data_IF_942714097908
#
_entry.id   IF_942714097908
#
_cell.length_a   1.000
_cell.length_b   1.000
_cell.length_c   1.000
_cell.angle_alpha   90.00
_cell.angle_beta   90.00
_cell.angle_gamma   90.00
#
_symmetry.space_group_name_H-M   'P 1'
#
loop_
_entity.id
_entity.type
_entity.pdbx_description
1 polymer ?
#
# COMPACT_ATOMS: atom_id res chain seq x y z
N UNK A 1 12.34 -3.56 -16.59
CA UNK A 1 12.73 -4.96 -16.77
C UNK A 1 13.95 -5.41 -18.24
N UNK A 2 14.11 -4.63 -18.99
CA UNK A 2 14.93 -5.10 -20.14
C UNK A 2 16.52 -5.61 -19.21
N UNK A 3 16.67 -4.91 -18.20
CA UNK A 3 17.89 -4.76 -16.79
C UNK A 3 18.16 -6.10 -16.56
N UNK A 4 17.04 -7.18 -16.17
CA UNK A 4 16.59 -8.23 -15.64
C UNK A 4 16.98 -9.08 -16.83
N UNK A 5 15.96 -8.74 -17.71
CA UNK A 5 16.60 -9.63 -19.00
C UNK A 5 18.29 -9.64 -19.76
N UNK A 6 18.39 -8.52 -19.29
CA UNK A 6 20.43 -8.64 -19.49
C UNK A 6 20.84 -8.92 -18.04
N UNK A 7 20.56 -9.46 -16.87
CA UNK A 7 21.53 -9.86 -15.98
C UNK A 7 21.05 -11.69 -15.65
N UNK A 8 19.91 -11.54 -16.87
CA UNK A 8 19.58 -13.35 -16.57
C UNK A 8 18.87 -13.67 -15.37
N UNK A 9 18.29 -12.58 -14.48
CA UNK A 9 17.76 -12.50 -13.39
C UNK A 9 15.92 -12.85 -14.00
N UNK A 10 15.82 -12.74 -15.24
CA UNK A 10 14.28 -12.87 -15.42
C UNK A 10 14.44 -13.48 -17.04
N UNK A 11 14.13 -14.81 -16.83
CA UNK A 11 14.01 -15.60 -18.12
C UNK A 11 12.87 -15.35 -18.66
N UNK A 12 11.45 -15.05 -18.54
CA UNK A 12 10.14 -14.32 -19.93
C UNK A 12 9.21 -13.80 -18.78
N UNK A 13 8.65 -12.98 -19.96
CA UNK A 13 7.60 -11.62 -19.38
C UNK A 13 6.65 -11.69 -20.00
N UNK A 14 5.26 -12.03 -19.24
CA UNK A 14 3.62 -11.57 -19.98
C UNK A 14 3.39 -10.64 -19.13
N UNK A 15 2.58 -9.91 -20.76
CA UNK A 15 1.96 -8.70 -19.85
C UNK A 15 0.91 -8.19 -20.96
N UNK A 16 0.04 -7.20 -20.17
CA UNK A 16 -0.93 -6.16 -21.20
C UNK A 16 -0.26 -5.32 -22.43
N UNK A 17 0.74 -4.64 -21.56
CA UNK A 17 1.43 -3.49 -22.30
C UNK A 17 2.92 -3.38 -21.94
N UNK A 18 3.81 -3.11 -22.83
CA UNK A 18 5.04 -2.72 -21.87
C UNK A 18 5.41 -0.98 -22.26
N UNK A 19 6.11 -0.44 -21.16
CA UNK A 19 6.35 0.48 -21.25
C UNK A 19 7.81 1.16 -21.00
N UNK A 20 8.37 1.13 -21.79
CA UNK A 20 9.42 1.98 -21.77
C UNK A 20 10.12 3.37 -21.98
N UNK A 21 11.36 4.16 -21.21
CA UNK A 21 12.02 5.04 -21.66
C UNK A 21 12.27 5.19 -23.05
N UNK A 22 12.25 6.06 -23.47
CA UNK A 22 12.80 6.88 -24.99
C UNK A 22 13.99 5.49 -25.04
N UNK A 23 15.34 5.46 -24.41
CA UNK A 23 16.46 4.82 -24.48
C UNK A 23 15.88 3.21 -24.78
N UNK A 24 15.31 3.27 -23.68
CA UNK A 24 14.55 1.54 -23.66
C UNK A 24 14.09 1.22 -24.63
N UNK A 25 13.22 2.02 -25.07
CA UNK A 25 12.46 1.36 -26.73
C UNK A 25 13.70 1.36 -27.40
N UNK A 26 14.61 2.62 -27.81
CA UNK A 26 16.07 2.29 -29.10
C UNK A 26 16.50 0.72 -28.67
N UNK A 27 17.01 0.88 -27.16
CA UNK A 27 17.68 -0.29 -26.77
C UNK A 27 16.96 -1.82 -27.42
N UNK A 28 15.94 -1.40 -27.10
CA UNK A 28 14.35 -2.78 -26.83
C UNK A 28 14.19 -3.06 -28.61
N UNK A 29 14.29 -2.15 -29.71
CA UNK A 29 14.17 -2.57 -30.87
C UNK A 29 15.74 -2.55 -31.80
N UNK A 30 16.32 -2.40 -31.10
CA UNK A 30 18.05 -2.28 -31.64
C UNK A 30 18.24 -4.11 -30.89
N UNK A 31 17.66 -4.33 -30.60
CA UNK A 31 18.17 -5.66 -30.15
C UNK A 31 17.03 -6.75 -29.64
N UNK A 32 16.02 -6.40 -30.97
CA UNK A 32 14.66 -7.41 -30.88
C UNK A 32 15.03 -9.02 -30.73
N UNK A 33 16.14 -9.23 -31.66
CA UNK A 33 15.94 -11.00 -31.73
C UNK A 33 16.48 -11.58 -30.34
N UNK A 34 16.67 -10.78 -29.29
CA UNK A 34 17.40 -11.18 -28.31
C UNK A 34 16.05 -10.55 -27.09
N UNK A 35 15.39 -9.86 -27.69
CA UNK A 35 14.03 -9.59 -26.83
C UNK A 35 12.90 -10.52 -26.56
N UNK A 36 12.06 -10.36 -28.03
CA UNK A 36 11.35 -10.63 -28.59
C UNK A 36 10.98 -11.93 -28.33
N UNK A 37 11.58 -13.33 -28.12
CA UNK A 37 11.11 -14.54 -27.67
C UNK A 37 10.79 -14.83 -26.20
N UNK A 38 11.18 -13.63 -25.44
CA UNK A 38 11.46 -13.72 -24.23
C UNK A 38 9.73 -12.89 -23.40
N UNK A 39 9.35 -12.39 -24.40
CA UNK A 39 8.26 -11.54 -24.33
C UNK A 39 6.73 -11.97 -24.43
N UNK A 40 5.82 -12.15 -23.66
CA UNK A 40 4.04 -12.40 -24.30
C UNK A 40 3.57 -11.13 -24.08
N UNK A 41 2.88 -10.44 -25.14
CA UNK A 41 1.51 -9.62 -24.68
C UNK A 41 0.54 -10.19 -24.83
N UNK A 42 -0.69 -10.41 -23.89
CA UNK A 42 -2.08 -10.76 -23.65
C UNK A 42 -3.01 -9.96 -23.65
N UNK A 43 -4.39 -9.96 -23.56
CA UNK A 43 -5.79 -8.89 -23.66
C UNK A 43 -5.76 -9.03 -21.95
N UNK A 44 -5.96 -8.10 -21.21
CA UNK A 44 -6.06 -7.47 -19.81
C UNK A 44 -7.18 -8.52 -19.18
N UNK A 45 -8.24 -9.14 -19.78
CA UNK A 45 -8.70 -10.18 -19.72
C UNK A 45 -7.97 -11.39 -18.98
N UNK A 46 -6.73 -12.01 -20.23
CA UNK A 46 -6.23 -13.13 -19.86
C UNK A 46 -5.11 -13.03 -18.33
N UNK A 47 -4.73 -11.63 -18.95
CA UNK A 47 -3.04 -11.63 -17.98
C UNK A 47 -3.93 -10.87 -16.21
N UNK A 48 -4.92 -10.55 -16.53
CA UNK A 48 -5.24 -10.44 -14.94
C UNK A 48 -6.41 -11.08 -14.91
N UNK A 49 -6.24 -12.56 -14.94
CA UNK A 49 -7.49 -13.72 -14.90
C UNK A 49 -7.23 -13.69 -13.61
N UNK A 50 -8.15 -14.08 -12.53
CA UNK A 50 -7.84 -14.59 -10.98
C UNK A 50 -7.20 -15.31 -11.16
N UNK A 51 -7.89 -16.72 -12.16
CA UNK A 51 -7.98 -18.39 -12.19
C UNK A 51 -6.46 -18.09 -12.56
N UNK A 52 -5.95 -17.51 -13.43
CA UNK A 52 -4.27 -17.61 -13.82
C UNK A 52 -3.17 -17.30 -12.92
N UNK A 53 -3.78 -16.12 -12.08
CA UNK A 53 -3.17 -15.65 -11.21
C UNK A 53 -2.77 -16.38 -10.37
N UNK A 54 -3.70 -16.73 -9.85
CA UNK A 54 -3.98 -18.20 -8.31
C UNK A 54 -3.53 -19.35 -8.69
N UNK A 55 -3.65 -19.62 -10.20
CA UNK A 55 -3.17 -20.99 -10.33
C UNK A 55 -1.75 -20.98 -10.81
N UNK A 56 -1.07 -20.02 -11.18
CA UNK A 56 0.86 -19.93 -11.18
C UNK A 56 1.51 -19.46 -9.88
N UNK A 57 0.31 -19.21 -8.85
CA UNK A 57 0.64 -18.47 -7.26
C UNK A 57 1.73 -17.43 -7.41
N UNK A 58 1.01 -16.58 -8.46
CA UNK A 58 1.78 -15.01 -8.63
C UNK A 58 1.71 -14.21 -7.31
N UNK A 59 3.21 -13.58 -7.37
CA UNK A 59 3.63 -12.93 -6.25
C UNK A 59 2.88 -11.15 -6.45
N UNK A 60 1.91 -10.68 -5.97
CA UNK A 60 1.39 -9.36 -6.23
C UNK A 60 2.02 -8.07 -5.47
N UNK A 61 2.57 -7.31 -5.88
CA UNK A 61 3.69 -5.84 -5.40
C UNK A 61 2.36 -4.76 -6.08
N UNK A 62 2.07 -3.89 -5.64
CA UNK A 62 1.35 -2.77 -5.92
C UNK A 62 1.77 -1.64 -4.91
N UNK A 63 1.42 -0.73 -5.05
CA UNK A 63 1.55 0.70 -4.39
C UNK A 63 0.88 1.39 -4.28
N UNK A 64 0.09 1.85 -2.71
CA UNK A 64 -0.74 2.49 -2.72
C UNK A 64 -0.37 3.60 -2.19
N UNK A 65 -1.75 5.01 -1.89
CA UNK A 65 -1.67 5.59 -1.70
C UNK A 65 -1.25 6.15 -0.42
N UNK A 66 -2.04 5.19 0.94
CA UNK A 66 -2.24 4.81 2.42
C UNK A 66 -2.40 3.43 2.25
N UNK A 67 -1.98 3.19 3.36
CA UNK A 67 -2.07 1.95 4.22
C UNK A 67 -2.79 2.55 5.93
N UNK A 68 -3.89 1.85 6.01
CA UNK A 68 -3.96 2.06 7.57
C UNK A 68 -3.26 0.48 8.60
N UNK A 69 -3.51 0.70 10.20
CA UNK A 69 -3.08 0.02 10.85
C UNK A 69 -3.45 -1.13 10.81
N UNK A 70 -4.93 -1.19 10.04
CA UNK A 70 -5.21 -2.58 10.23
C UNK A 70 -5.07 -3.18 8.58
N UNK A 71 -4.25 -2.72 8.33
CA UNK A 71 -3.52 -3.72 6.44
C UNK A 71 -4.81 -3.00 5.45
N UNK A 72 -5.73 -2.50 5.86
CA UNK A 72 -6.86 -1.22 4.76
C UNK A 72 -5.69 -0.69 3.70
N UNK A 73 -5.68 -1.16 2.69
CA UNK A 73 -4.95 -0.29 1.44
C UNK A 73 -5.94 1.25 0.78
N UNK A 74 -5.66 2.45 0.44
CA UNK A 74 -6.03 3.48 -0.40
C UNK A 74 -5.36 2.90 -1.44
N UNK A 75 -5.66 2.91 -2.87
CA UNK A 75 -4.33 2.70 -4.22
C UNK A 75 -5.41 4.18 -5.54
N UNK A 76 -6.73 5.01 -4.71
CA UNK A 76 -7.33 5.82 -5.69
C UNK A 76 -7.30 7.28 -5.82
N UNK A 77 -7.87 7.64 -4.22
CA UNK A 77 -8.27 8.40 -3.81
C UNK A 77 -7.96 9.08 -2.40
N UNK A 78 -6.96 10.35 -3.27
CA UNK A 78 -6.04 11.63 -2.14
C UNK A 78 -7.46 12.12 -0.97
N UNK A 79 -7.38 11.73 0.07
CA UNK A 79 -8.80 12.60 1.41
C UNK A 79 -9.67 12.05 0.65
N UNK A 80 -9.71 10.64 0.18
CA UNK A 80 -11.06 10.58 0.09
C UNK A 80 -11.98 10.56 -0.92
N UNK A 81 -11.72 11.14 -1.51
CA UNK A 81 -12.62 11.75 -2.59
C UNK A 81 -11.47 12.41 -4.07
N UNK A 82 -10.05 12.96 -3.89
CA UNK A 82 -9.36 13.38 -5.14
C UNK A 82 -8.67 11.55 -5.69
N UNK A 83 -9.37 11.54 -7.23
CA UNK A 83 -9.14 10.37 -7.57
C UNK A 83 -7.66 11.16 -8.75
N UNK A 84 -6.90 9.95 -8.38
CA UNK A 84 -5.15 10.01 -9.18
C UNK A 84 -5.43 9.23 -10.50
N UNK A 85 -5.36 7.84 -10.54
CA UNK A 85 -5.34 7.16 -11.78
C UNK A 85 -6.53 6.40 -11.52
N UNK A 86 -7.06 5.38 -10.63
CA UNK A 86 -7.85 4.61 -10.77
C UNK A 86 -7.61 3.21 -10.06
N UNK A 87 -8.23 1.96 -10.23
CA UNK A 87 -7.83 0.89 -8.96
C UNK A 87 -6.94 0.20 -10.03
N UNK A 88 -6.65 0.11 -11.24
CA UNK A 88 -6.17 -0.61 -12.03
C UNK A 88 -6.24 -2.52 -12.10
N UNK A 89 -5.31 -2.77 -12.03
CA UNK A 89 -5.29 -4.20 -11.71
C UNK A 89 -5.30 -4.69 -10.52
N UNK A 90 -4.77 -3.91 -9.61
CA UNK A 90 -4.61 -3.95 -7.86
C UNK A 90 -5.15 -4.99 -7.22
N UNK A 91 -6.47 -4.81 -7.50
CA UNK A 91 -7.69 -5.82 -7.04
C UNK A 91 -7.70 -6.95 -7.51
N UNK A 92 -7.68 -7.38 -8.75
CA UNK A 92 -7.38 -8.66 -9.85
C UNK A 92 -6.37 -9.77 -8.80
N UNK A 93 -4.77 -8.61 -8.62
CA UNK A 93 -3.82 -9.01 -8.61
C UNK A 93 -3.58 -9.68 -6.91
N UNK A 94 -4.41 -8.77 -6.00
CA UNK A 94 -3.77 -8.46 -4.96
C UNK A 94 -5.02 -9.78 -4.00
N UNK A 95 -6.05 -9.99 -4.57
CA UNK A 95 -7.22 -10.86 -4.18
C UNK A 95 -7.05 -12.58 -4.19
N UNK A 96 -5.86 -12.58 -5.77
CA UNK A 96 -5.83 -13.49 -6.29
C UNK A 96 -4.57 -14.29 -6.06
N UNK A 97 -3.57 -13.35 -5.89
CA UNK A 97 -2.09 -13.78 -5.71
C UNK A 97 -2.18 -14.82 -4.59
N UNK A 98 -0.56 -15.36 -4.76
CA UNK A 98 -0.10 -16.22 -3.53
C UNK A 98 0.52 -15.72 -2.52
N UNK A 99 1.50 -13.85 -2.57
CA UNK A 99 1.58 -13.54 -1.37
C UNK A 99 1.16 -11.98 -2.30
N UNK A 100 0.37 -11.08 -1.22
CA UNK A 100 -0.01 -9.76 -1.97
C UNK A 100 0.35 -8.92 -1.28
N UNK A 101 1.41 -7.88 -1.89
CA UNK A 101 2.20 -7.06 -1.19
C UNK A 101 2.13 -5.47 -1.28
N UNK A 102 1.87 -4.82 -0.44
CA UNK A 102 1.59 -3.34 -0.06
C UNK A 102 3.12 -2.62 -0.57
N UNK A 103 3.43 -1.87 -0.82
CA UNK A 103 5.00 -1.41 -0.58
C UNK A 103 4.72 0.04 -1.03
N UNK A 104 5.34 1.12 -0.33
CA UNK A 104 5.38 2.58 0.11
C UNK A 104 6.10 3.21 0.29
N UNK A 105 6.85 4.17 -0.01
CA UNK A 105 7.59 4.97 1.36
C UNK A 105 6.85 5.20 2.66
N UNK A 106 7.36 5.17 3.69
CA UNK A 106 6.58 5.35 5.65
C UNK A 106 6.32 7.37 5.29
N UNK A 107 6.63 7.79 4.61
CA UNK A 107 6.14 9.53 4.41
C UNK A 107 6.49 9.95 2.87
N UNK A 108 5.69 10.79 2.73
CA UNK A 108 5.46 12.03 1.26
C UNK A 108 5.70 13.58 2.28
N UNK A 109 6.39 14.09 1.20
CA UNK A 109 6.45 15.41 1.81
C UNK A 109 5.20 16.45 1.49
N UNK A 110 5.02 17.22 1.98
CA UNK A 110 4.08 18.14 1.93
C UNK A 110 4.69 19.68 1.42
N UNK A 111 4.11 20.80 1.37
CA UNK A 111 4.53 21.98 0.96
C UNK A 111 5.67 22.37 1.49
N UNK A 112 5.05 21.87 2.83
CA UNK A 112 6.10 22.75 4.41
C UNK A 112 6.68 21.74 5.40
N UNK A 113 6.54 20.58 4.97
CA UNK A 113 7.24 19.30 5.50
C UNK A 113 8.36 18.64 5.31
N UNK A 114 9.12 17.99 4.92
CA UNK A 114 9.97 16.34 3.98
C UNK A 114 9.16 15.42 4.32
N UNK A 115 8.42 15.56 5.82
CA UNK A 115 7.88 13.81 6.09
C UNK A 115 6.18 14.06 6.16
N UNK A 116 5.49 15.40 5.89
CA UNK A 116 4.22 15.92 6.35
C UNK A 116 3.19 15.09 5.97
N UNK A 117 3.41 13.99 5.18
CA UNK A 117 2.73 13.36 5.07
C UNK A 117 2.68 11.73 5.44
N UNK A 118 2.02 11.37 6.42
CA UNK A 118 1.83 9.56 6.84
C UNK A 118 1.30 9.03 5.65
N UNK A 119 2.16 7.53 5.19
CA UNK A 119 1.37 6.69 4.42
C UNK A 119 0.97 5.85 5.37
N UNK A 120 1.24 5.45 6.89
CA UNK A 120 0.94 4.74 7.41
C UNK A 120 -0.23 4.96 8.20
N UNK A 121 -1.29 5.46 8.31
CA UNK A 121 -2.63 5.97 9.01
C UNK A 121 -3.63 5.28 9.87
N UNK A 122 -4.33 5.88 11.02
CA UNK A 122 -4.99 5.23 11.75
C UNK A 122 -6.27 4.14 10.84
N UNK A 123 -6.87 5.41 10.10
CA UNK A 123 -8.20 4.41 8.92
C UNK A 123 -7.51 4.78 7.71
N UNK A 124 -7.71 4.86 6.75
CA UNK A 124 -7.77 4.74 5.06
C UNK A 124 -9.32 5.46 4.89
N UNK A 125 -8.42 6.86 4.43
CA UNK A 125 -9.77 7.36 3.81
C UNK A 125 -10.76 7.22 2.57
N UNK A 126 -10.41 6.43 1.58
CA UNK A 126 -10.83 5.36 0.98
C UNK A 126 -10.46 3.75 0.94
N UNK A 127 -11.24 2.89 0.56
CA UNK A 127 -10.99 1.30 0.90
C UNK A 127 -10.82 1.05 -0.70
N UNK A 128 -9.72 0.30 -1.42
CA UNK A 128 -9.70 0.06 -2.17
C UNK A 128 -9.54 -1.40 -2.21
N UNK A 129 -8.37 -1.75 -1.03
CA UNK A 129 -8.04 -3.32 -0.70
C UNK A 129 -8.23 -3.30 0.80
N UNK A 130 -9.16 -4.29 1.48
CA UNK A 130 -9.30 -4.42 2.27
C UNK A 130 -8.14 -5.35 3.49
N UNK A 131 -8.32 -5.90 4.91
CA UNK A 131 -7.12 -6.33 5.04
C UNK A 131 -7.75 -7.62 4.59
N UNK A 132 -8.35 -8.54 4.21
CA UNK A 132 -8.48 -9.69 3.58
C UNK A 132 -7.61 -10.16 2.54
N UNK A 133 -7.34 -8.93 2.17
CA UNK A 133 -6.22 -8.52 0.85
C UNK A 133 -4.46 -8.68 0.25
N UNK A 134 -4.56 -8.43 2.06
CA UNK A 134 -2.93 -7.88 2.11
C UNK A 134 -2.42 -8.94 2.82
N UNK A 135 -1.37 -9.51 2.48
CA UNK A 135 -0.07 -10.42 3.00
C UNK A 135 0.99 -9.79 3.97
N UNK A 136 1.51 -8.49 3.39
CA UNK A 136 2.61 -7.97 3.91
C UNK A 136 2.67 -6.60 3.39
N UNK A 137 3.09 -5.31 4.28
CA UNK A 137 3.14 -4.47 4.23
C UNK A 137 4.82 -4.04 4.46
N UNK A 138 4.95 -2.88 3.49
CA UNK A 138 6.75 -2.45 3.10
C UNK A 138 6.96 -1.24 2.91
N UNK A 139 7.68 -0.67 3.94
CA UNK A 139 8.20 0.60 3.91
C UNK A 139 10.05 0.79 3.64
N UNK A 140 10.36 2.22 3.77
CA UNK A 140 12.01 1.96 3.95
C UNK A 140 12.58 1.99 5.28
N UNK A 141 11.33 2.06 5.93
CA UNK A 141 11.54 1.12 7.26
C UNK A 141 11.24 -0.16 7.75
N UNK A 142 10.85 -1.12 6.96
CA UNK A 142 11.00 -2.46 7.35
C UNK A 142 9.56 -2.64 6.37
N UNK A 143 9.43 -4.45 6.89
CA UNK A 143 8.25 -5.43 6.51
C UNK A 143 7.38 -6.10 7.67
N UNK A 144 6.12 -5.70 7.80
CA UNK A 144 4.80 -6.06 8.43
C UNK A 144 4.44 -7.38 7.56
N UNK A 145 4.96 -8.71 8.21
CA UNK A 145 3.68 -9.73 7.41
C UNK A 145 2.84 -9.80 8.71
N UNK A 146 1.68 -10.00 8.02
CA UNK A 146 0.18 -9.74 8.79
C UNK A 146 -0.52 -11.28 8.66
N UNK A 147 -0.09 -12.05 7.85
CA UNK A 147 -0.66 -13.37 7.66
C UNK A 147 -1.14 -14.14 9.44
N UNK A 148 -2.28 -14.13 9.15
CA UNK A 148 -2.89 -15.07 10.77
C UNK A 148 -2.58 -14.01 11.82
N UNK A 149 -2.55 -12.80 11.63
CA UNK A 149 -2.56 -11.91 12.83
C UNK A 149 -4.33 -11.48 13.19
N UNK A 150 -4.66 -11.25 13.58
CA UNK A 150 -6.01 -10.20 14.30
C UNK A 150 -5.72 -8.83 14.37
N UNK A 151 -6.68 -8.31 14.13
CA UNK A 151 -6.34 -6.17 13.51
C UNK A 151 -5.46 -5.93 14.57
N UNK A 152 -5.74 -6.07 16.29
CA UNK A 152 -4.65 -5.45 16.89
C UNK A 152 -3.62 -6.05 16.83
N UNK A 153 -3.41 -7.15 16.66
CA UNK A 153 -1.71 -7.56 16.28
C UNK A 153 -1.33 -7.15 15.05
N UNK A 154 -1.86 -6.95 14.06
CA UNK A 154 -1.57 -6.18 12.79
C UNK A 154 -1.01 -5.03 12.62
N UNK A 155 -2.19 -3.70 14.00
CA UNK A 155 -1.78 -2.76 14.24
C UNK A 155 -0.02 -2.36 14.86
N UNK A 156 -0.04 -2.83 15.92
CA UNK A 156 1.55 -3.46 16.44
C UNK A 156 2.47 -3.85 15.64
N UNK A 157 2.67 -4.80 14.63
CA UNK A 157 3.58 -4.82 13.64
C UNK A 157 3.44 -3.96 12.47
N UNK A 158 2.44 -3.25 12.04
CA UNK A 158 2.35 -2.15 11.24
C UNK A 158 3.40 -1.36 11.27
N UNK A 159 2.71 -0.71 12.87
CA UNK A 159 3.28 0.65 13.57
C UNK A 159 4.86 0.53 13.90
N UNK A 160 5.15 -0.72 14.24
CA UNK A 160 6.55 -0.66 14.66
C UNK A 160 7.15 -1.03 13.43
N UNK A 161 6.89 -1.26 12.50
CA UNK A 161 8.37 -2.16 11.28
C UNK A 161 8.13 -1.12 10.46
N UNK A 162 6.48 -0.28 9.81
CA UNK A 162 6.40 0.05 8.63
C UNK A 162 6.16 1.78 8.83
N UNK A 163 5.69 2.13 10.26
CA UNK A 163 5.53 3.54 10.13
C UNK A 163 6.90 4.35 9.90
N UNK A 164 6.93 5.98 10.14
CA UNK A 164 8.09 6.74 10.17
C UNK A 164 8.32 6.95 11.36
N UNK A 165 9.48 6.78 11.99
CA UNK A 165 9.68 7.42 13.15
C UNK A 165 8.90 8.69 14.14
N UNK A 166 8.78 9.73 13.18
CA UNK A 166 8.11 10.87 13.32
C UNK A 166 6.40 10.62 13.52
N UNK A 167 5.95 9.43 13.22
CA UNK A 167 4.56 8.86 13.19
C UNK A 167 4.23 7.63 14.22
N UNK A 168 4.98 7.08 14.21
CA UNK A 168 4.97 6.19 15.48
C UNK A 168 4.17 6.46 16.72
N UNK A 169 4.74 7.79 17.10
CA UNK A 169 4.28 8.02 18.91
C UNK A 169 3.35 8.31 18.73
N UNK A 170 2.41 9.57 17.69
CA UNK A 170 1.54 9.65 17.45
C UNK A 170 0.33 8.15 17.00
N UNK A 171 0.90 7.27 16.14
CA UNK A 171 0.23 6.26 15.74
C UNK A 171 0.21 5.00 17.32
N UNK A 172 0.65 5.38 17.78
CA UNK A 172 0.53 4.16 18.82
C UNK A 172 -0.12 4.83 20.14
N UNK A 173 -0.72 6.19 19.73
CA UNK A 173 -1.62 7.05 20.84
C UNK A 173 -2.76 6.90 20.42
N UNK A 174 -3.14 7.00 19.42
CA UNK A 174 -4.09 6.47 18.95
C UNK A 174 -4.69 5.10 18.86
N UNK A 175 -3.60 3.94 18.77
CA UNK A 175 -4.25 2.57 19.01
C UNK A 175 -4.31 2.05 20.13
N UNK A 176 -3.37 2.90 21.33
CA UNK A 176 -3.69 2.25 22.74
C UNK A 176 -4.63 3.18 23.43
N UNK A 177 -5.38 4.04 22.91
CA UNK A 177 -6.53 5.10 22.89
C UNK A 177 -7.48 4.32 22.70
N UNK A 178 -7.60 3.89 20.93
CA UNK A 178 -8.31 3.24 21.03
C UNK A 178 -9.09 1.62 21.31
N UNK A 179 -8.05 1.06 21.19
CA UNK A 179 -7.95 -0.31 22.52
C UNK A 179 -8.33 -0.01 23.56
N UNK A 180 -8.00 0.52 24.38
CA UNK A 180 -8.70 0.64 25.75
C UNK A 180 -10.43 1.02 25.87
N UNK A 181 -10.50 2.15 25.26
CA UNK A 181 -11.79 2.33 25.23
C UNK A 181 -12.45 1.20 24.27
N UNK A 182 -12.44 1.07 23.67
CA UNK A 182 -13.13 -0.07 22.65
C UNK A 182 -13.47 -1.46 23.45
N UNK A 183 -12.15 -2.03 23.95
CA UNK A 183 -12.24 -2.95 24.81
C UNK A 183 -12.94 -2.85 25.98
N UNK A 184 -12.81 -2.15 26.92
CA UNK A 184 -13.97 -1.66 28.06
C UNK A 184 -15.48 -1.53 27.36
N UNK A 185 -15.96 -1.56 26.59
CA UNK A 185 -17.71 -1.88 25.95
C UNK A 185 -17.52 -2.82 25.48
N UNK A 186 -16.09 -3.92 25.20
CA UNK A 186 -16.66 -5.43 24.20
C UNK A 186 -16.49 -5.46 23.01
N UNK A 187 -16.29 -4.05 22.28
CA UNK A 187 -16.37 -3.96 21.28
C UNK A 187 -14.62 -3.88 20.28
N UNK A 188 -13.88 -4.56 21.02
CA UNK A 188 -12.34 -4.48 20.39
C UNK A 188 -11.67 -5.06 19.27
N UNK A 189 -12.73 -5.62 18.71
CA UNK A 189 -11.93 -6.41 17.64
C UNK A 189 -11.22 -5.69 16.21
N UNK A 190 -11.52 -4.51 15.75
CA UNK A 190 -10.90 -3.76 15.36
C UNK A 190 -10.94 -2.20 15.51
N UNK A 191 -10.13 -1.73 16.82
CA UNK A 191 -10.52 -0.83 17.72
C UNK A 191 -10.48 0.47 17.03
N UNK A 192 -11.47 1.73 16.86
CA UNK A 192 -11.24 2.99 16.44
C UNK A 192 -11.70 4.06 17.54
N UNK A 193 -11.68 5.32 17.53
CA UNK A 193 -12.09 6.60 17.83
C UNK A 193 -12.48 6.81 16.48
N UNK A 194 -13.67 6.87 16.30
CA UNK A 194 -14.35 7.26 14.54
C UNK A 194 -13.90 8.56 14.51
N UNK A 195 -14.20 9.30 15.60
CA UNK A 195 -14.57 10.74 15.01
C UNK A 195 -13.11 11.71 14.96
N UNK A 196 -12.24 10.85 15.76
CA UNK A 196 -10.77 11.25 15.05
C UNK A 196 -9.69 10.39 14.29
N UNK A 197 -10.26 9.32 14.14
CA UNK A 197 -9.41 8.33 12.88
C UNK A 197 -9.13 9.15 11.66
N UNK A 198 -9.59 10.38 11.08
CA UNK A 198 -8.98 11.11 10.09
C UNK A 198 -8.57 12.42 10.60
N UNK A 199 -8.35 12.79 11.89
CA UNK A 199 -7.80 14.51 12.09
C UNK A 199 -6.28 14.16 11.87
N UNK A 200 -5.63 13.13 11.73
CA UNK A 200 -4.15 13.37 11.12
C UNK A 200 -4.53 14.38 9.71
N UNK A 201 -5.58 13.68 8.58
CA UNK A 201 -6.07 14.26 6.99
C UNK A 201 -6.35 15.62 7.72
N UNK A 202 -7.32 15.85 8.23
CA UNK A 202 -7.86 17.09 8.54
C UNK A 202 -6.57 18.35 9.02
N UNK A 203 -5.73 17.76 10.38
CA UNK A 203 -4.44 18.22 10.42
C UNK A 203 -3.36 18.41 9.45
N UNK A 204 -3.60 17.70 8.13
CA UNK A 204 -2.74 18.16 6.79
C UNK A 204 -3.31 19.13 5.97
N UNK A 205 -4.46 19.28 5.97
CA UNK A 205 -5.33 20.55 5.30
C UNK A 205 -5.46 21.50 5.98
N UNK A 206 -5.54 21.64 7.31
CA UNK A 206 -5.30 23.29 7.88
C UNK A 206 -3.83 23.69 7.98
N UNK A 207 -3.00 22.51 8.55
CA UNK A 207 -1.71 23.14 8.76
C UNK A 207 -0.46 22.53 7.68
N UNK A 208 -0.68 22.10 6.71
CA UNK A 208 0.27 21.25 6.02
C UNK A 208 0.79 20.11 6.36
N UNK A 209 0.78 19.33 7.57
CA UNK A 209 1.35 18.16 7.84
C UNK A 209 0.52 17.47 8.28
N UNK A 210 0.69 16.37 8.87
CA UNK A 210 -0.21 15.09 9.43
C UNK A 210 0.20 15.42 10.68
N UNK A 211 1.54 15.67 10.91
CA UNK A 211 2.18 15.55 12.62
C UNK A 211 1.50 16.41 13.74
N UNK A 212 0.60 15.77 14.47
CA UNK A 212 0.39 16.09 15.07
C UNK A 212 0.74 16.42 16.98
N UNK A 213 0.99 17.20 17.26
CA UNK A 213 1.30 17.82 18.57
C UNK A 213 0.67 16.76 19.62
N UNK A 214 -0.51 16.65 19.81
CA UNK A 214 -1.54 15.84 20.43
C UNK A 214 -2.80 15.68 20.02
N UNK A 215 -2.95 14.39 20.12
CA UNK A 215 -5.01 14.14 19.71
C UNK A 215 -5.19 14.89 20.53
N UNK A 216 -6.92 15.17 20.09
CA UNK A 216 -7.56 15.61 20.58
C UNK A 216 -9.18 14.52 20.63
N UNK A 217 -9.22 13.99 22.07
CA UNK A 217 -9.94 13.03 22.23
C UNK A 217 -11.70 13.50 22.36
N UNK A 218 -11.74 14.60 22.89
CA UNK A 218 -12.81 15.34 23.17
C UNK A 218 -13.50 16.55 22.93
N UNK A 219 -12.98 17.15 21.57
CA UNK A 219 -13.35 18.00 21.05
C UNK A 219 -14.82 18.18 20.39
#
# INVERSE_FOLDING_TARGET
FLDLFDSGNLDFATATSIRFSPDGFKRFYDNWERYYPKLLLRSQAVSNSPEVIRRLGVIGMNTPVEVDIYAHANSTCVLGSRMLNGLGGSADFLRSAKYSIMHTPSTRPSKTDPTGVSCIVPMCTHVDQTEHDLDVVVTEQGFADVRGLSPRERARVIIKKCAHPDYVPILEDYFNKAEFECLRKGMGHEPHMLFNSFDMHKHLVDHGTMKLEKWNWYG
#
